data_IF_012322061287
#
_entry.id   IF_012322061287
#
_cell.length_a   1.000
_cell.length_b   1.000
_cell.length_c   1.000
_cell.angle_alpha   90.00
_cell.angle_beta   90.00
_cell.angle_gamma   90.00
#
_symmetry.space_group_name_H-M   'P 1'
#
loop_
_entity.id
_entity.type
_entity.pdbx_description
1 polymer ?
#
# COMPACT_ATOMS: atom_id res chain seq x y z
N UNK A 1 -28.94 -1.34 1.73
CA UNK A 1 -27.94 -0.12 2.52
C UNK A 1 -26.90 -0.64 2.47
N UNK A 2 -25.72 -1.84 3.35
CA UNK A 2 -24.48 -1.89 2.64
C UNK A 2 -24.33 -2.28 1.51
N UNK A 3 -25.67 -2.60 0.88
CA UNK A 3 -25.40 -3.18 -0.68
C UNK A 3 -25.69 -2.54 -1.75
N UNK A 4 -25.59 -0.88 -1.39
CA UNK A 4 -25.48 0.24 -1.97
C UNK A 4 -24.23 1.16 -1.83
N UNK A 5 -24.02 0.86 -0.51
CA UNK A 5 -22.74 1.68 -0.19
C UNK A 5 -21.83 0.88 -1.15
N UNK A 6 -21.82 -0.44 -0.79
CA UNK A 6 -21.00 -1.65 -1.56
C UNK A 6 -20.73 -1.36 -3.00
N UNK A 7 -21.80 -1.12 -3.66
CA UNK A 7 -22.00 -0.84 -5.12
C UNK A 7 -20.87 0.49 -5.52
N UNK A 8 -21.36 1.25 -4.88
CA UNK A 8 -20.34 2.77 -5.36
C UNK A 8 -19.09 2.11 -4.93
N UNK A 9 -18.46 1.56 -3.53
CA UNK A 9 -17.32 1.63 -3.67
C UNK A 9 -17.21 0.60 -4.37
N UNK A 10 -17.20 -0.34 -4.87
CA UNK A 10 -16.90 -1.44 -5.88
C UNK A 10 -16.67 -0.63 -6.98
N UNK A 11 -17.63 0.52 -7.92
CA UNK A 11 -17.21 0.58 -8.55
C UNK A 11 -15.97 2.45 -8.76
N UNK A 12 -16.03 3.09 -7.17
CA UNK A 12 -14.92 3.37 -7.23
C UNK A 12 -13.28 2.70 -6.87
N UNK A 13 -13.19 1.61 -6.70
CA UNK A 13 -12.15 0.96 -7.06
C UNK A 13 -12.43 0.05 -8.03
N UNK A 14 -13.03 0.25 -9.26
CA UNK A 14 -12.77 -0.18 -10.70
C UNK A 14 -12.39 1.08 -11.39
N UNK A 15 -12.02 2.02 -10.65
CA UNK A 15 -12.10 3.26 -11.26
C UNK A 15 -12.79 4.16 -11.53
N UNK A 16 -14.36 3.81 -12.23
CA UNK A 16 -15.65 3.90 -12.69
C UNK A 16 -15.86 5.20 -11.62
N UNK A 17 -15.41 5.44 -11.16
CA UNK A 17 -16.10 6.73 -9.97
C UNK A 17 -14.74 7.46 -9.39
N UNK A 18 -14.70 8.82 -9.54
CA UNK A 18 -13.44 9.54 -8.71
C UNK A 18 -14.05 9.67 -7.37
N UNK A 19 -12.93 10.31 -6.44
CA UNK A 19 -12.98 10.68 -5.04
C UNK A 19 -14.37 11.45 -5.03
N UNK A 20 -14.28 12.98 -6.35
CA UNK A 20 -15.41 13.47 -5.76
C UNK A 20 -16.75 12.83 -6.29
N UNK A 21 -16.92 12.05 -7.43
CA UNK A 21 -17.61 11.69 -7.61
C UNK A 21 -18.23 10.70 -6.40
N UNK A 22 -17.86 9.48 -6.10
CA UNK A 22 -17.93 8.65 -4.97
C UNK A 22 -18.34 10.14 -3.67
N UNK A 23 -17.69 10.98 -3.70
CA UNK A 23 -18.17 11.99 -2.51
C UNK A 23 -20.02 12.50 -2.44
N UNK A 24 -20.19 12.96 -4.19
CA UNK A 24 -21.53 13.60 -4.32
C UNK A 24 -22.20 12.53 -4.10
N UNK A 25 -22.15 10.98 -4.86
CA UNK A 25 -22.95 9.56 -4.47
C UNK A 25 -23.23 9.62 -2.75
N UNK A 26 -22.59 9.73 -2.31
CA UNK A 26 -22.69 9.06 -0.49
C UNK A 26 -23.20 10.35 -0.10
N UNK A 27 -22.87 11.48 -0.55
CA UNK A 27 -23.77 12.93 0.18
C UNK A 27 -25.20 12.62 -0.34
N UNK A 28 -25.20 12.39 -1.17
CA UNK A 28 -26.79 11.87 -1.87
C UNK A 28 -27.69 10.82 -0.87
N UNK A 29 -26.98 9.75 -0.45
CA UNK A 29 -27.10 8.97 0.06
C UNK A 29 -27.26 9.25 1.68
N UNK A 30 -26.52 10.00 2.27
CA UNK A 30 -26.57 10.64 3.62
C UNK A 30 -27.33 11.65 3.99
N UNK A 31 -27.93 12.51 2.87
CA UNK A 31 -28.85 13.28 2.89
C UNK A 31 -30.40 12.28 3.12
N UNK A 32 -30.33 11.19 2.39
CA UNK A 32 -31.41 9.85 2.18
C UNK A 32 -31.13 9.54 3.70
N UNK A 33 -30.63 9.42 4.91
CA UNK A 33 -29.90 8.05 5.51
C UNK A 33 -29.49 9.13 6.87
N UNK A 34 -29.02 8.68 7.45
CA UNK A 34 -28.47 9.04 9.09
C UNK A 34 -26.91 9.24 8.82
N UNK A 35 -26.33 10.05 9.74
CA UNK A 35 -24.59 10.34 9.79
C UNK A 35 -23.91 8.61 9.63
N UNK A 36 -24.13 7.43 9.77
CA UNK A 36 -23.52 6.18 9.81
C UNK A 36 -22.86 5.78 8.50
N UNK A 37 -23.76 6.49 7.55
CA UNK A 37 -22.94 5.98 5.93
C UNK A 37 -21.84 6.26 5.55
N UNK A 38 -21.66 7.77 6.11
CA UNK A 38 -20.42 8.32 5.85
C UNK A 38 -18.88 7.59 6.62
N UNK A 39 -19.57 7.25 7.85
CA UNK A 39 -18.20 6.36 9.07
C UNK A 39 -18.17 5.10 8.41
N UNK A 40 -19.18 4.38 7.98
CA UNK A 40 -19.22 3.19 7.25
C UNK A 40 -18.04 2.81 5.93
N UNK A 41 -18.54 3.92 5.20
CA UNK A 41 -17.63 4.36 4.23
C UNK A 41 -16.19 3.95 3.94
N UNK A 42 -15.92 5.39 5.06
CA UNK A 42 -14.43 5.46 5.49
C UNK A 42 -13.75 4.46 5.98
N UNK A 43 -14.61 3.29 7.03
CA UNK A 43 -14.22 2.28 7.35
C UNK A 43 -13.94 1.29 6.71
N UNK A 44 -14.42 1.25 5.55
CA UNK A 44 -14.21 -0.11 4.57
C UNK A 44 -12.91 0.70 3.43
N UNK A 45 -12.80 1.72 3.54
CA UNK A 45 -12.02 2.61 2.79
C UNK A 45 -10.64 2.15 3.73
N UNK A 46 -10.27 2.33 4.82
CA UNK A 46 -9.35 2.15 5.62
C UNK A 46 -9.23 0.86 6.01
N UNK A 47 -10.17 -0.26 5.68
CA UNK A 47 -9.79 -1.92 5.81
C UNK A 47 -9.12 -2.20 4.20
N UNK A 48 -8.99 -1.24 3.24
CA UNK A 48 -8.51 -1.67 2.23
C UNK A 48 -6.66 -1.10 2.18
N UNK A 49 -6.52 -0.66 3.08
CA UNK A 49 -5.05 0.35 3.10
C UNK A 49 -4.31 -1.04 3.81
N UNK A 50 -2.86 -1.06 2.84
CA UNK A 50 -2.04 -2.05 2.79
C UNK A 50 -0.29 -1.25 3.11
N UNK A 51 0.63 -1.90 4.00
CA UNK A 51 1.96 -1.28 3.77
C UNK A 51 2.27 -1.70 2.74
N UNK A 52 2.09 -2.77 1.39
CA UNK A 52 2.50 -2.87 0.25
C UNK A 52 1.47 -2.87 -0.38
N UNK A 53 0.99 -1.68 -0.89
CA UNK A 53 0.07 -1.33 -1.86
C UNK A 53 0.93 -0.13 -3.30
N UNK A 54 0.09 0.31 -4.14
CA UNK A 54 0.94 1.41 -5.04
C UNK A 54 0.52 2.76 -4.61
N UNK A 55 1.69 3.57 -4.63
CA UNK A 55 1.19 5.48 -3.98
C UNK A 55 0.07 5.71 -4.68
N UNK A 56 -0.21 5.05 -6.11
CA UNK A 56 -1.75 6.01 -6.87
C UNK A 56 -2.71 5.50 -5.81
N UNK A 57 -2.77 3.95 -5.60
CA UNK A 57 -3.70 3.30 -4.73
C UNK A 57 -3.76 4.29 -3.02
N UNK A 58 -2.82 4.08 -2.71
CA UNK A 58 -2.99 5.05 -1.64
C UNK A 58 -3.28 6.16 -1.64
N UNK A 59 -2.80 7.22 -2.61
CA UNK A 59 -3.43 8.34 -2.60
C UNK A 59 -5.14 8.89 -2.94
N UNK A 60 -5.26 7.91 -3.75
CA UNK A 60 -7.12 7.71 -3.82
C UNK A 60 -7.89 7.13 -3.04
N UNK A 61 -7.43 6.16 -2.22
CA UNK A 61 -7.83 6.16 -0.81
C UNK A 61 -7.81 7.07 0.14
N UNK A 62 -6.78 7.81 -0.06
CA UNK A 62 -6.42 8.57 0.83
C UNK A 62 -7.58 10.31 0.86
N UNK A 63 -7.35 10.10 -0.28
CA UNK A 63 -8.02 11.47 -0.80
C UNK A 63 -9.88 11.17 -0.74
N UNK A 64 -10.20 9.88 -0.62
CA UNK A 64 -11.81 9.62 -0.75
C UNK A 64 -12.33 9.96 0.23
N UNK A 65 -11.24 9.23 1.51
CA UNK A 65 -11.67 9.13 3.23
C UNK A 65 -11.62 10.75 3.81
N UNK A 66 -10.45 11.22 2.75
CA UNK A 66 -10.33 12.86 3.62
C UNK A 66 -11.79 13.82 3.37
N UNK A 67 -11.78 13.74 1.83
CA UNK A 67 -13.35 14.08 1.25
C UNK A 67 -14.19 13.82 1.78
N UNK A 68 -14.55 12.43 2.65
CA UNK A 68 -16.00 12.05 3.10
C UNK A 68 -16.06 12.75 4.49
N UNK A 69 -14.75 12.85 5.25
CA UNK A 69 -14.59 13.78 6.43
C UNK A 69 -14.88 15.22 6.34
N UNK A 70 -15.07 15.78 5.25
CA UNK A 70 -15.63 16.86 4.96
C UNK A 70 -17.31 17.00 5.03
N UNK A 71 -17.97 16.05 5.14
CA UNK A 71 -19.28 15.71 5.43
C UNK A 71 -19.53 15.64 6.53
N UNK A 72 -18.71 15.59 7.73
CA UNK A 72 -18.95 15.96 9.00
C UNK A 72 -19.06 16.52 9.58
N UNK A 73 -20.08 16.71 10.54
CA UNK A 73 -20.55 18.72 10.97
C UNK A 73 -19.01 19.08 12.15
N UNK A 74 -18.76 17.53 12.64
CA UNK A 74 -17.46 18.00 13.74
C UNK A 74 -16.16 16.95 13.33
N UNK A 75 -15.58 17.45 11.86
CA UNK A 75 -14.66 16.42 11.23
C UNK A 75 -13.67 16.52 12.15
N UNK A 76 -12.57 15.63 11.81
CA UNK A 76 -11.09 15.64 12.27
C UNK A 76 -10.12 15.59 11.34
N UNK A 77 -10.40 16.30 10.38
CA UNK A 77 -9.88 16.14 8.65
C UNK A 77 -7.93 17.10 9.36
N UNK A 78 -7.91 17.91 10.03
CA UNK A 78 -6.23 17.63 9.84
C UNK A 78 -5.89 16.71 10.76
N UNK A 79 -6.27 16.29 11.79
CA UNK A 79 -5.35 14.53 12.34
C UNK A 79 -5.73 13.84 11.58
N UNK A 80 -6.72 13.18 10.50
CA UNK A 80 -6.96 12.08 9.82
C UNK A 80 -5.96 12.51 9.00
N UNK A 81 -5.72 13.93 8.20
CA UNK A 81 -4.27 14.14 7.24
C UNK A 81 -2.97 13.78 8.11
N UNK A 82 -2.59 14.11 9.30
CA UNK A 82 -1.36 13.99 9.96
C UNK A 82 -1.06 12.41 10.03
N UNK A 83 -2.14 11.47 10.24
CA UNK A 83 -2.18 10.08 10.11
C UNK A 83 -1.71 9.34 8.71
N UNK A 84 -2.78 9.99 7.72
CA UNK A 84 -2.37 9.60 6.33
C UNK A 84 -0.52 10.09 5.68
N UNK A 85 -0.21 11.23 6.25
CA UNK A 85 1.50 11.49 6.10
C UNK A 85 2.33 11.02 6.55
N UNK A 86 1.82 10.01 7.88
CA UNK A 86 2.46 9.06 8.54
C UNK A 86 2.71 7.57 7.97
N UNK A 87 1.29 7.40 7.65
CA UNK A 87 1.42 5.95 6.95
C UNK A 87 2.23 6.59 5.64
N UNK A 88 2.10 7.22 4.60
CA UNK A 88 2.10 7.49 3.91
C UNK A 88 4.12 7.45 3.69
N UNK A 89 4.96 8.18 4.72
CA UNK A 89 6.43 8.31 5.23
C UNK A 89 7.04 6.85 5.50
N UNK A 90 5.97 6.35 6.23
CA UNK A 90 6.12 4.89 6.84
C UNK A 90 5.99 3.68 5.20
N UNK A 91 5.51 3.99 4.57
CA UNK A 91 5.48 3.24 2.94
C UNK A 91 6.60 3.33 2.32
N UNK A 92 6.98 4.58 2.23
CA UNK A 92 8.16 5.34 1.35
C UNK A 92 9.35 4.84 1.99
N UNK A 93 9.32 5.15 3.34
CA UNK A 93 10.34 4.31 3.89
C UNK A 93 10.75 2.39 3.97
N UNK A 94 9.53 2.05 3.83
CA UNK A 94 10.08 0.51 3.91
C UNK A 94 10.21 -0.07 2.63
N UNK A 95 9.41 0.64 1.34
CA UNK A 95 10.03 0.55 0.09
C UNK A 95 11.37 0.87 -0.17
N UNK A 96 11.82 1.95 0.23
CA UNK A 96 13.15 2.50 -0.06
C UNK A 96 14.41 1.88 0.72
N UNK A 97 13.90 0.85 2.02
CA UNK A 97 14.64 0.19 2.99
C UNK A 97 14.76 -1.21 1.91
N UNK A 98 14.02 -1.89 1.52
CA UNK A 98 13.99 -3.01 0.55
C UNK A 98 14.70 -2.98 -0.67
N UNK A 99 14.69 -1.75 -1.47
CA UNK A 99 15.27 -1.68 -2.52
C UNK A 99 16.76 -1.42 -2.46
N UNK A 100 16.88 -0.91 -1.19
CA UNK A 100 18.57 -0.82 -0.54
C UNK A 100 19.12 -1.92 -0.62
N UNK A 101 18.24 -2.71 0.53
CA UNK A 101 18.84 -3.98 0.66
C UNK A 101 18.77 -4.88 -0.44
N UNK A 102 17.96 -5.20 -1.52
CA UNK A 102 17.92 -5.55 -2.67
C UNK A 102 19.62 -5.43 -3.12
N UNK A 103 19.91 -4.16 -3.61
CA UNK A 103 20.83 -3.86 -4.30
C UNK A 103 22.09 -4.00 -3.45
N UNK A 104 21.89 -4.10 -2.69
CA UNK A 104 23.16 -4.42 -1.73
C UNK A 104 23.79 -5.76 -1.75
N UNK A 105 22.13 -6.66 -1.42
CA UNK A 105 22.87 -8.43 -2.15
C UNK A 105 22.83 -8.70 -3.39
N UNK A 106 22.51 -7.81 -4.19
CA UNK A 106 22.85 -7.76 -5.75
C UNK A 106 24.38 -7.38 -6.28
N UNK A 107 24.62 -6.49 -5.42
CA UNK A 107 26.30 -6.31 -5.77
C UNK A 107 26.93 -7.38 -5.51
N UNK A 108 26.79 -8.16 -4.04
CA UNK A 108 27.60 -9.01 -3.60
C UNK A 108 27.47 -10.52 -4.30
N UNK A 109 26.44 -10.40 -4.76
CA UNK A 109 26.50 -11.64 -5.87
C UNK A 109 26.64 -11.53 -7.31
N UNK A 110 26.48 -10.37 -7.87
CA UNK A 110 26.64 -10.31 -9.52
C UNK A 110 27.94 -10.51 -9.96
N UNK A 111 29.32 -10.27 -9.40
CA UNK A 111 30.46 -10.83 -9.57
C UNK A 111 30.75 -11.79 -9.93
N UNK A 112 30.12 -12.52 -9.06
CA UNK A 112 30.71 -14.24 -8.89
C UNK A 112 29.56 -14.56 -10.09
N UNK A 113 28.09 -14.80 -9.96
CA UNK A 113 27.38 -15.13 -11.11
C UNK A 113 27.51 -14.56 -12.61
N UNK A 114 28.01 -13.77 -12.94
CA UNK A 114 28.78 -12.75 -13.98
C UNK A 114 29.92 -14.12 -14.53
N UNK A 115 31.24 -14.16 -13.57
CA UNK A 115 32.09 -15.43 -13.99
C UNK A 115 31.61 -16.75 -13.84
N UNK A 116 30.93 -17.33 -13.72
CA UNK A 116 30.15 -18.94 -13.66
C UNK A 116 29.36 -18.39 -14.97
N UNK A 117 28.75 -17.56 -15.33
CA UNK A 117 28.31 -17.61 -16.69
C UNK A 117 29.10 -17.26 -17.59
N UNK A 118 30.00 -16.55 -17.66
CA UNK A 118 31.15 -16.35 -18.58
C UNK A 118 31.97 -17.97 -19.09
N UNK A 119 31.70 -18.75 -17.93
CA UNK A 119 32.37 -20.63 -17.68
C UNK A 119 31.40 -21.10 -18.72
N UNK A 120 29.93 -20.80 -18.75
CA UNK A 120 28.84 -22.03 -19.10
C UNK A 120 28.37 -21.44 -20.39
N UNK A 121 28.47 -19.88 -20.76
CA UNK A 121 28.31 -19.68 -22.20
C UNK A 121 30.09 -20.26 -22.81
N UNK A 122 30.94 -20.03 -22.52
CA UNK A 122 32.09 -21.04 -23.03
C UNK A 122 31.76 -22.40 -23.59
N UNK A 123 31.24 -23.22 -22.40
CA UNK A 123 30.78 -24.55 -22.85
C UNK A 123 29.23 -24.69 -23.71
N UNK A 124 28.58 -23.65 -24.58
CA UNK A 124 27.19 -23.76 -24.89
C UNK A 124 26.59 -23.61 -24.31
N UNK A 125 26.30 -23.12 -23.18
CA UNK A 125 25.02 -22.88 -22.57
C UNK A 125 24.60 -21.84 -22.30
N UNK A 126 23.15 -21.56 -22.87
CA UNK A 126 22.60 -20.56 -22.61
C UNK A 126 21.98 -19.92 -21.03
N UNK A 127 22.58 -18.79 -19.91
CA UNK A 127 22.00 -18.23 -19.31
C UNK A 127 21.36 -17.29 -19.41
N UNK A 128 20.23 -17.00 -18.66
CA UNK A 128 19.57 -15.46 -18.03
C UNK A 128 20.61 -15.02 -17.01
N UNK A 129 20.86 -14.25 -17.04
CA UNK A 129 21.99 -13.45 -16.12
C UNK A 129 20.76 -12.96 -15.05
N UNK A 130 19.98 -12.16 -15.38
CA UNK A 130 19.38 -11.41 -14.56
C UNK A 130 18.13 -11.65 -13.86
N UNK A 131 17.32 -13.03 -14.56
CA UNK A 131 16.06 -13.93 -13.80
C UNK A 131 17.21 -14.83 -12.90
N UNK A 132 18.60 -15.47 -13.16
CA UNK A 132 19.39 -16.04 -12.36
C UNK A 132 19.90 -14.92 -11.02
N UNK A 133 20.13 -13.83 -10.90
CA UNK A 133 20.44 -13.17 -9.86
C UNK A 133 19.42 -12.91 -9.41
N UNK A 134 18.19 -12.75 -9.61
CA UNK A 134 17.27 -12.25 -8.84
C UNK A 134 16.46 -12.96 -8.19
N UNK A 135 16.45 -14.73 -8.36
CA UNK A 135 15.95 -15.97 -8.39
C UNK A 135 17.28 -16.06 -6.95
N UNK A 136 18.84 -15.80 -6.91
CA UNK A 136 19.50 -16.18 -6.05
C UNK A 136 19.14 -15.09 -4.61
N UNK A 137 19.07 -14.42 -5.18
CA UNK A 137 18.78 -12.99 -4.04
C UNK A 137 17.69 -13.37 -3.24
N UNK A 138 16.27 -13.14 -3.66
CA UNK A 138 14.61 -14.07 -3.33
C UNK A 138 15.19 -15.29 -2.60
N UNK A 139 16.06 -16.10 -2.86
CA UNK A 139 16.35 -17.39 -2.03
C UNK A 139 16.88 -17.61 -0.79
N UNK A 140 17.61 -16.58 -1.26
CA UNK A 140 19.32 -16.30 -0.26
C UNK A 140 18.70 -16.16 1.14
N UNK A 141 19.11 -17.14 2.57
CA UNK A 141 18.58 -16.63 3.73
C UNK A 141 18.92 -15.27 4.24
N UNK A 142 19.48 -14.38 3.72
CA UNK A 142 19.56 -13.19 4.04
C UNK A 142 18.93 -11.77 3.37
N UNK A 143 17.99 -12.33 2.61
CA UNK A 143 17.12 -11.41 2.12
C UNK A 143 15.67 -12.21 2.83
N UNK A 144 15.52 -13.29 2.99
CA UNK A 144 14.27 -13.84 3.74
C UNK A 144 14.57 -13.61 4.73
N UNK A 145 15.56 -13.26 5.98
CA UNK A 145 15.39 -12.92 7.19
C UNK A 145 15.20 -11.41 7.12
N UNK A 146 15.75 -10.60 6.43
CA UNK A 146 15.92 -8.93 5.96
C UNK A 146 13.95 -8.75 5.92
N UNK A 147 13.66 -9.52 5.36
CA UNK A 147 12.57 -9.10 4.92
C UNK A 147 11.44 -9.65 6.10
N UNK A 148 11.94 -10.83 6.94
CA UNK A 148 10.83 -11.27 7.79
C UNK A 148 11.25 -9.92 9.05
N UNK A 149 11.95 -9.77 8.88
CA UNK A 149 12.41 -8.71 10.29
C UNK A 149 11.85 -6.93 10.01
N UNK A 150 11.50 -6.69 8.87
CA UNK A 150 11.36 -5.32 8.25
C UNK A 150 9.75 -5.04 8.62
N UNK A 151 9.05 -6.65 7.72
CA UNK A 151 7.88 -6.71 7.73
C UNK A 151 7.09 -6.78 8.68
N UNK A 152 7.57 -7.44 9.79
CA UNK A 152 6.83 -7.83 11.09
C UNK A 152 6.87 -5.70 11.78
N UNK A 153 7.86 -5.15 11.90
CA UNK A 153 8.31 -4.16 12.50
C UNK A 153 7.48 -3.26 11.58
N UNK A 154 6.97 -3.18 10.39
CA UNK A 154 6.35 -2.09 9.35
C UNK A 154 5.05 -2.19 9.21
N UNK A 155 4.62 -3.92 9.24
CA UNK A 155 3.14 -3.94 9.68
C UNK A 155 2.63 -3.59 11.18
N UNK A 156 3.99 -3.67 12.31
CA UNK A 156 2.98 -3.07 13.59
C UNK A 156 3.11 -1.67 13.41
N UNK A 157 4.07 -1.18 13.01
CA UNK A 157 3.98 0.54 13.18
C UNK A 157 2.25 0.90 12.12
N UNK A 158 2.48 0.51 11.23
CA UNK A 158 1.33 0.33 10.15
C UNK A 158 -0.20 0.30 10.58
N UNK A 159 -0.28 -0.76 11.49
CA UNK A 159 -1.37 -1.44 12.07
C UNK A 159 -2.01 -0.37 13.36
N UNK A 160 -0.52 0.50 13.94
CA UNK A 160 -0.86 1.34 14.89
C UNK A 160 -1.20 2.47 14.50
N UNK A 161 -1.54 2.92 13.20
CA UNK A 161 -1.36 4.10 12.53
C UNK A 161 -3.18 3.79 12.10
N UNK A 162 -3.34 2.93 11.47
CA UNK A 162 -4.70 2.08 11.08
C UNK A 162 -5.70 2.05 12.49
N UNK A 163 -5.38 1.89 13.78
CA UNK A 163 -5.94 2.37 14.80
C UNK A 163 -6.29 3.29 15.16
N UNK A 164 -5.04 4.05 15.23
CA UNK A 164 -5.69 5.80 15.46
C UNK A 164 -6.48 6.20 14.62
N UNK A 165 -6.03 6.05 13.28
CA UNK A 165 -7.19 5.93 12.36
C UNK A 165 -8.70 5.92 12.29
N UNK A 166 -8.61 4.37 12.64
CA UNK A 166 -10.20 4.15 13.24
C UNK A 166 -10.84 4.71 14.59
N UNK A 167 -9.97 5.23 15.28
CA UNK A 167 -10.19 6.12 16.46
C UNK A 167 -10.88 7.63 15.64
N UNK A 168 -10.53 7.75 14.83
CA UNK A 168 -10.89 8.90 14.51
C UNK A 168 -12.50 9.33 13.24
N UNK A 169 -12.29 7.96 12.93
CA UNK A 169 -13.64 7.74 12.21
C UNK A 169 -15.13 7.54 12.85
#
# INVERSE_FOLDING_TARGET
>A
RSSELDSRLSQYFQGELSSEDLWKELKSLKDQSDESIVKEAQGKLADTLRLQMSQEDFEQRRSAILALETMKGEGKYSSMELIFNSIGDLRQKYIQTQEQAYEQLKAGIEPQLKAITEQAIKQGLKIDIDSSLDANIKNSPQWKDFISQHEKAGSEMFNDYIARLRELI
#
